data_IF_479156064966
#
_entry.id   IF_479156064966
#
_cell.length_a   1.000
_cell.length_b   1.000
_cell.length_c   1.000
_cell.angle_alpha   90.00
_cell.angle_beta   90.00
_cell.angle_gamma   90.00
#
_symmetry.space_group_name_H-M   'P 1'
#
loop_
_entity.id
_entity.type
_entity.pdbx_description
1 polymer ?
#
# COMPACT_ATOMS: atom_id res chain seq x y z
N UNK A 1 -18.24 -11.27 -26.31
CA UNK A 1 -17.73 -11.50 -25.84
C UNK A 1 -17.69 -10.13 -24.33
N UNK A 2 -18.51 -10.06 -23.74
CA UNK A 2 -19.12 -9.26 -22.71
C UNK A 2 -17.77 -8.56 -21.96
N UNK A 3 -17.36 -7.95 -21.87
CA UNK A 3 -16.44 -7.04 -21.21
C UNK A 3 -17.54 -5.95 -20.17
N UNK A 4 -17.89 -6.36 -19.33
CA UNK A 4 -18.24 -5.25 -18.26
C UNK A 4 -18.46 -5.85 -16.91
N UNK A 5 -17.80 -5.16 -16.10
CA UNK A 5 -18.97 -5.01 -14.73
C UNK A 5 -18.08 -6.18 -13.22
N UNK A 6 -17.15 -5.55 -13.33
CA UNK A 6 -16.23 -6.09 -12.22
C UNK A 6 -15.71 -4.61 -11.50
N UNK A 7 -15.89 -3.78 -11.22
CA UNK A 7 -15.14 -2.61 -10.24
C UNK A 7 -15.45 -2.32 -8.95
N UNK A 8 -16.62 -3.27 -8.48
CA UNK A 8 -16.68 -2.27 -7.16
C UNK A 8 -16.19 -3.34 -6.39
N UNK A 9 -16.28 -4.75 -6.36
CA UNK A 9 -15.72 -5.70 -5.56
C UNK A 9 -14.33 -5.63 -5.09
N UNK A 10 -13.25 -4.99 -6.48
CA UNK A 10 -11.86 -5.42 -6.39
C UNK A 10 -11.20 -4.27 -5.91
N UNK A 11 -11.75 -3.19 -5.89
CA UNK A 11 -11.02 -1.75 -4.81
C UNK A 11 -11.39 -1.80 -4.03
N UNK A 12 -13.11 -2.63 -3.18
CA UNK A 12 -13.35 -2.52 -2.31
C UNK A 12 -12.23 -3.57 -1.07
N UNK A 13 -12.22 -2.73 0.03
CA UNK A 13 -11.16 -2.89 1.15
C UNK A 13 -10.20 -2.61 0.48
N UNK A 14 -9.27 -2.15 0.27
CA UNK A 14 -8.08 -1.39 -0.20
C UNK A 14 -7.92 0.20 -0.03
N UNK A 15 -7.77 0.39 1.31
CA UNK A 15 -7.56 1.48 2.19
C UNK A 15 -5.12 1.33 2.00
N UNK A 16 -5.02 2.32 1.21
CA UNK A 16 -3.75 2.89 1.58
C UNK A 16 -3.14 3.55 2.69
N UNK A 17 -2.67 2.85 3.54
CA UNK A 17 -2.42 2.98 5.40
C UNK A 17 -1.26 3.92 5.23
N UNK A 18 -1.04 5.09 5.54
CA UNK A 18 0.37 5.81 6.00
C UNK A 18 0.26 6.00 7.32
N UNK A 19 1.78 4.98 7.76
CA UNK A 19 1.88 5.10 9.49
C UNK A 19 3.18 6.21 10.07
N UNK A 20 2.85 7.12 10.10
CA UNK A 20 3.73 8.56 10.97
C UNK A 20 4.74 7.99 12.01
N UNK A 21 6.04 8.81 12.15
CA UNK A 21 6.57 8.58 13.03
C UNK A 21 6.15 10.17 14.27
N UNK A 22 7.13 9.67 14.98
CA UNK A 22 6.83 11.11 15.96
C UNK A 22 6.98 12.42 15.57
N UNK A 23 7.93 12.54 14.65
CA UNK A 23 8.25 13.57 13.76
C UNK A 23 6.87 14.26 12.48
N UNK A 24 5.88 12.99 12.44
CA UNK A 24 5.19 13.00 11.41
C UNK A 24 5.42 12.63 10.09
N UNK A 25 6.37 12.16 9.83
CA UNK A 25 7.03 11.67 8.73
C UNK A 25 6.39 10.05 8.30
N UNK A 26 6.01 9.71 6.96
CA UNK A 26 5.53 8.37 6.46
C UNK A 26 6.76 7.73 6.72
N UNK A 27 6.71 6.93 7.65
CA UNK A 27 7.45 5.59 7.74
C UNK A 27 7.57 4.32 7.09
N UNK A 28 6.27 3.84 7.24
CA UNK A 28 5.14 2.67 6.47
C UNK A 28 4.66 3.57 5.47
N UNK A 29 4.40 2.81 3.93
CA UNK A 29 2.95 2.61 3.66
C UNK A 29 2.24 1.18 3.65
N UNK A 30 1.61 0.79 3.42
CA UNK A 30 0.41 -0.28 3.36
C UNK A 30 -0.20 -0.46 2.38
N UNK A 31 0.01 -1.18 1.68
CA UNK A 31 -0.94 -1.23 0.56
C UNK A 31 -1.33 -2.62 0.36
N UNK A 32 -2.82 -2.82 0.09
CA UNK A 32 -3.67 -3.84 -0.36
C UNK A 32 -3.58 -4.29 -1.93
N UNK A 33 -3.04 -5.48 -2.09
CA UNK A 33 -3.11 -5.53 -3.78
C UNK A 33 -3.98 -6.91 -3.85
N UNK A 34 -4.95 -7.22 -4.89
CA UNK A 34 -5.44 -7.98 -5.36
C UNK A 34 -6.03 -8.18 -6.76
N UNK A 35 -5.52 -9.46 -7.26
CA UNK A 35 -5.46 -9.70 -8.45
C UNK A 35 -6.98 -10.04 -9.07
N UNK A 36 -7.26 -9.32 -10.44
CA UNK A 36 -8.63 -9.78 -10.87
C UNK A 36 -9.05 -11.63 -10.81
N UNK A 37 -7.90 -12.22 -11.32
CA UNK A 37 -8.28 -13.29 -11.61
C UNK A 37 -7.99 -14.41 -10.43
N UNK A 38 -7.91 -13.90 -8.95
CA UNK A 38 -7.91 -14.34 -7.69
C UNK A 38 -8.41 -12.92 -6.97
N UNK A 39 -10.00 -12.99 -6.94
CA UNK A 39 -10.56 -12.05 -5.76
C UNK A 39 -10.61 -12.07 -4.14
N UNK A 40 -10.18 -13.53 -4.10
CA UNK A 40 -10.02 -13.89 -2.83
C UNK A 40 -8.56 -14.00 -2.20
N UNK A 41 -7.73 -13.60 -2.91
CA UNK A 41 -5.97 -13.84 -2.52
C UNK A 41 -6.33 -12.35 -2.33
N UNK A 42 -5.63 -11.65 -0.93
CA UNK A 42 -5.81 -10.53 -1.17
C UNK A 42 -4.05 -10.23 -0.45
N UNK A 43 -3.07 -9.65 -1.20
CA UNK A 43 -1.52 -9.56 -0.59
C UNK A 43 -1.38 -8.29 0.04
N UNK A 44 -0.66 -8.28 1.21
CA UNK A 44 -0.26 -6.89 1.80
C UNK A 44 1.10 -6.39 1.25
N UNK A 45 1.49 -5.27 0.77
CA UNK A 45 2.63 -4.95 0.43
C UNK A 45 3.12 -3.61 1.69
N UNK A 46 4.42 -3.48 1.82
CA UNK A 46 4.88 -2.88 3.15
C UNK A 46 5.59 -2.02 2.43
N UNK A 47 5.91 -0.80 2.25
CA UNK A 47 6.80 -0.21 2.02
C UNK A 47 7.38 0.71 3.25
N UNK A 48 8.47 0.36 3.20
CA UNK A 48 9.22 1.09 4.89
C UNK A 48 10.42 2.48 3.83
N UNK A 49 10.30 3.08 4.71
CA UNK A 49 11.01 4.97 4.38
C UNK A 49 11.80 4.75 5.96
N UNK A 50 12.79 5.11 5.32
CA UNK A 50 13.98 5.38 6.48
C UNK A 50 14.45 7.05 6.23
N UNK A 51 14.59 7.65 7.27
CA UNK A 51 14.95 9.06 7.74
C UNK A 51 16.25 9.30 7.97
N UNK A 52 17.10 10.15 7.76
CA UNK A 52 17.96 11.19 8.89
C UNK A 52 17.37 11.78 9.64
N UNK A 53 18.19 12.03 10.79
CA UNK A 53 18.13 12.84 12.01
C UNK A 53 17.52 14.24 11.37
N UNK A 54 17.60 14.73 10.20
CA UNK A 54 17.23 16.10 9.47
C UNK A 54 15.72 15.69 8.82
N UNK A 55 15.37 14.69 8.77
CA UNK A 55 13.88 14.54 8.48
C UNK A 55 14.21 14.23 7.24
N UNK A 56 15.42 14.08 6.27
CA UNK A 56 15.53 13.73 4.69
C UNK A 56 15.10 12.26 4.49
N UNK A 57 15.27 11.67 3.39
CA UNK A 57 14.51 10.40 2.93
C UNK A 57 16.10 10.03 2.50
N UNK A 58 16.49 8.71 3.12
CA UNK A 58 18.01 7.67 2.82
C UNK A 58 17.15 6.61 1.99
N UNK A 59 16.58 6.25 2.64
CA UNK A 59 16.12 5.04 1.67
C UNK A 59 14.30 4.25 2.38
N UNK A 60 13.69 3.97 0.67
CA UNK A 60 12.51 3.28 0.76
C UNK A 60 13.10 1.82 0.17
N UNK A 61 12.42 0.87 0.78
CA UNK A 61 12.21 -0.27 0.32
C UNK A 61 11.02 -1.06 0.58
N UNK A 62 10.59 -2.11 -0.34
CA UNK A 62 9.52 -2.89 -0.30
C UNK A 62 10.05 -3.70 0.54
N UNK A 63 8.94 -4.68 1.52
CA UNK A 63 9.57 -5.81 2.15
C UNK A 63 9.37 -6.84 1.79
#
# INVERSE_FOLDING_TARGET
>A
MEKNMQSSSLLKGKPTIKIVDNRGLTVREIDYHRHPDSPNITNERITRHQYNAHGLLIKSRLC
#
